data_IF_529278872922
#
_entry.id   IF_529278872922
#
_cell.length_a   1.000
_cell.length_b   1.000
_cell.length_c   1.000
_cell.angle_alpha   90.00
_cell.angle_beta   90.00
_cell.angle_gamma   90.00
#
_symmetry.space_group_name_H-M   'P 1'
#
loop_
_entity.id
_entity.type
_entity.pdbx_description
1 polymer ?
#
# COMPACT_ATOMS: atom_id res chain seq x y z
N UNK A 1 17.25 20.64 -6.96
CA UNK A 1 16.14 19.34 -6.76
C UNK A 1 15.28 18.61 -8.02
N UNK A 2 15.65 17.50 -8.04
CA UNK A 2 14.64 17.07 -9.11
C UNK A 2 13.13 17.17 -8.53
N UNK A 3 12.14 17.86 -9.24
CA UNK A 3 10.99 17.85 -8.79
C UNK A 3 10.42 16.69 -8.56
N UNK A 4 9.76 16.38 -6.88
CA UNK A 4 9.23 15.28 -6.45
C UNK A 4 8.24 14.51 -7.78
N UNK A 5 8.21 13.33 -8.29
CA UNK A 5 7.74 12.50 -9.19
C UNK A 5 6.65 12.25 -8.50
N UNK A 6 5.39 12.50 -9.09
CA UNK A 6 4.36 12.27 -7.15
C UNK A 6 3.58 10.71 -8.26
N UNK A 7 4.02 9.66 -8.59
CA UNK A 7 3.76 8.61 -9.35
C UNK A 7 4.59 7.54 -8.63
N UNK A 8 3.39 6.82 -8.16
CA UNK A 8 3.50 5.39 -7.17
C UNK A 8 3.13 4.15 -7.64
N UNK A 9 3.84 3.12 -7.36
CA UNK A 9 3.27 2.11 -7.74
C UNK A 9 2.58 1.22 -6.19
N UNK A 10 1.34 0.69 -6.34
CA UNK A 10 0.66 -0.04 -5.33
C UNK A 10 1.32 -1.58 -5.91
N UNK A 11 1.75 -1.97 -5.03
CA UNK A 11 1.52 -3.89 -5.27
C UNK A 11 1.12 -4.51 -3.64
N UNK A 12 0.81 -5.86 -3.80
CA UNK A 12 0.61 -7.09 -2.87
C UNK A 12 2.07 -7.22 -1.99
N UNK A 13 2.57 -7.16 -1.03
CA UNK A 13 3.92 -7.38 -0.21
C UNK A 13 4.73 -9.08 -0.86
N UNK A 14 3.62 -9.74 -1.03
CA UNK A 14 4.02 -11.05 -1.48
C UNK A 14 4.87 -11.18 -2.28
N UNK A 15 4.79 -10.18 -3.66
CA UNK A 15 5.62 -10.36 -4.73
C UNK A 15 7.31 -9.59 -3.83
N UNK A 16 7.36 -9.40 -3.20
CA UNK A 16 8.98 -8.78 -2.36
C UNK A 16 9.69 -10.30 -1.84
N UNK A 17 8.87 -11.77 -1.35
CA UNK A 17 9.49 -12.61 -1.04
C UNK A 17 10.76 -13.34 -1.81
N UNK A 18 10.99 -13.30 -3.43
CA UNK A 18 11.92 -13.21 -3.88
C UNK A 18 12.84 -11.95 -3.94
N UNK A 19 12.40 -10.82 -3.98
CA UNK A 19 13.21 -9.51 -4.05
C UNK A 19 15.09 -9.72 -4.29
N UNK A 20 14.93 -10.12 -3.34
CA UNK A 20 16.89 -10.35 -2.83
C UNK A 20 17.35 -11.51 -3.92
N UNK A 21 16.94 -12.73 -4.40
CA UNK A 21 17.28 -13.28 -5.72
C UNK A 21 17.29 -12.75 -6.86
N UNK A 22 16.13 -12.20 -6.96
CA UNK A 22 15.86 -11.76 -8.36
C UNK A 22 14.97 -9.98 -8.35
N UNK A 23 15.81 -8.91 -8.24
CA UNK A 23 15.37 -7.95 -7.99
C UNK A 23 14.97 -7.15 -9.34
N UNK A 24 15.09 -8.18 -10.49
CA UNK A 24 15.13 -7.12 -11.53
C UNK A 24 13.29 -7.70 -11.73
N UNK A 25 13.15 -9.31 -12.01
CA UNK A 25 12.06 -9.64 -12.07
C UNK A 25 10.64 -9.10 -10.84
N UNK A 26 11.26 -9.42 -9.76
CA UNK A 26 10.45 -8.51 -8.44
C UNK A 26 9.80 -7.27 -8.95
N UNK A 27 10.77 -6.29 -8.94
CA UNK A 27 10.60 -4.88 -9.91
C UNK A 27 9.67 -4.60 -10.87
N UNK A 28 9.93 -6.06 -11.84
CA UNK A 28 9.17 -5.72 -13.23
C UNK A 28 7.43 -6.46 -12.63
N UNK A 29 7.55 -7.28 -12.04
CA UNK A 29 6.00 -7.66 -11.36
C UNK A 29 5.20 -6.66 -10.58
N UNK A 30 6.23 -6.03 -9.75
CA UNK A 30 5.53 -4.95 -9.20
C UNK A 30 4.89 -4.11 -10.64
N UNK A 31 5.63 -3.64 -11.54
CA UNK A 31 5.30 -2.90 -12.48
C UNK A 31 3.88 -2.95 -13.55
N UNK A 32 4.07 -5.02 -13.86
CA UNK A 32 3.02 -4.85 -14.19
C UNK A 32 1.59 -5.02 -13.19
N UNK A 33 1.80 -5.72 -12.18
CA UNK A 33 0.45 -5.86 -11.09
C UNK A 33 0.27 -3.86 -11.17
N UNK A 34 0.43 -2.92 -10.94
CA UNK A 34 0.65 -1.91 -10.37
C UNK A 34 0.11 -1.14 -11.07
N UNK A 35 0.29 -1.10 -12.99
CA UNK A 35 -0.38 -0.68 -14.05
C UNK A 35 -1.90 -1.26 -14.23
N UNK A 36 -1.97 -3.19 -14.09
CA UNK A 36 -3.06 -3.13 -14.18
C UNK A 36 -4.19 -3.11 -13.25
N UNK A 37 -4.09 -3.11 -11.60
CA UNK A 37 -4.55 -2.51 -10.79
C UNK A 37 -4.80 -0.78 -11.19
N UNK A 38 -4.09 -0.17 -10.91
CA UNK A 38 -4.42 1.12 -11.46
C UNK A 38 -5.54 1.74 -12.40
N UNK A 39 -5.34 0.65 -13.44
CA UNK A 39 -5.87 0.66 -14.71
C UNK A 39 -7.65 0.18 -14.59
N UNK A 40 -7.77 -0.78 -13.58
CA UNK A 40 -8.95 -0.93 -13.63
C UNK A 40 -9.81 -0.03 -12.20
N UNK A 41 -9.08 0.57 -11.50
CA UNK A 41 -9.58 2.24 -10.48
C UNK A 41 -9.44 2.97 -11.23
N UNK A 42 -9.14 2.93 -12.30
CA UNK A 42 -9.39 4.74 -13.43
C UNK A 42 -10.40 4.65 -13.23
N UNK A 43 -11.16 6.26 -12.78
CA UNK A 43 -12.45 6.52 -13.83
C UNK A 43 -12.22 7.68 -14.77
N UNK A 44 -13.06 7.29 -15.41
CA UNK A 44 -13.15 8.01 -16.74
C UNK A 44 -13.84 8.76 -16.81
N UNK A 45 -13.27 10.33 -17.61
CA UNK A 45 -13.91 11.07 -18.08
C UNK A 45 -13.85 10.88 -19.17
N UNK A 46 -15.72 10.95 -19.87
CA UNK A 46 -15.65 10.72 -20.89
C UNK A 46 -15.54 11.54 -22.10
N UNK A 47 -15.83 12.42 -22.30
CA UNK A 47 -15.30 13.64 -22.99
C UNK A 47 -14.07 13.68 -23.64
N UNK A 48 -12.92 13.37 -22.51
CA UNK A 48 -11.51 12.81 -22.98
C UNK A 48 -11.52 11.43 -23.37
N UNK A 49 -12.36 10.36 -23.44
CA UNK A 49 -12.20 9.68 -23.98
C UNK A 49 -12.52 9.51 -25.27
N UNK A 50 -13.99 10.38 -25.33
CA UNK A 50 -13.91 10.22 -26.58
C UNK A 50 -13.49 10.96 -27.64
N UNK A 51 -12.84 12.09 -27.65
CA UNK A 51 -11.93 13.17 -28.27
C UNK A 51 -10.57 12.51 -28.40
N UNK A 52 -10.16 11.65 -27.52
CA UNK A 52 -8.52 10.69 -27.16
C UNK A 52 -9.13 9.60 -28.41
N UNK A 53 -10.10 8.82 -28.40
CA UNK A 53 -11.04 7.95 -29.76
C UNK A 53 -10.52 8.36 -30.69
N UNK A 54 -10.98 9.20 -31.10
CA UNK A 54 -11.03 10.12 -32.14
C UNK A 54 -9.61 10.56 -32.75
N UNK A 55 -9.21 11.05 -31.89
CA UNK A 55 -7.98 11.69 -32.30
C UNK A 55 -6.76 10.98 -32.97
N UNK A 56 -6.83 9.16 -31.86
CA UNK A 56 -6.21 8.09 -32.31
C UNK A 56 -6.50 7.37 -33.71
N UNK A 57 -7.88 7.65 -34.36
CA UNK A 57 -8.59 6.86 -35.10
C UNK A 57 -7.66 7.70 -36.30
N UNK A 58 -8.02 9.05 -36.57
CA UNK A 58 -7.01 9.90 -37.23
C UNK A 58 -5.76 9.60 -37.36
N UNK A 59 -4.72 9.03 -36.59
CA UNK A 59 -3.62 8.84 -36.60
C UNK A 59 -3.30 7.52 -36.62
N UNK A 60 -3.61 6.56 -36.97
CA UNK A 60 -4.19 5.38 -37.45
C UNK A 60 -3.65 4.59 -36.11
N UNK A 61 -4.05 4.70 -34.85
CA UNK A 61 -2.95 4.27 -33.56
C UNK A 61 -4.00 3.40 -32.72
N UNK A 62 -5.47 3.41 -33.34
CA UNK A 62 -6.93 2.74 -32.47
C UNK A 62 -5.88 0.91 -32.44
N UNK A 63 -6.39 0.10 -32.04
CA UNK A 63 -6.59 -1.54 -31.85
C UNK A 63 -7.48 -1.81 -32.82
N UNK A 64 -6.62 -2.47 -33.78
CA UNK A 64 -7.37 -3.16 -35.07
C UNK A 64 -9.31 -3.63 -34.57
N UNK A 65 -9.47 -4.06 -33.50
CA UNK A 65 -10.79 -4.73 -33.16
C UNK A 65 -11.57 -3.28 -33.17
N UNK A 66 -11.30 -2.34 -32.51
CA UNK A 66 -11.90 -0.70 -31.79
C UNK A 66 -12.01 -0.37 -33.64
N UNK A 67 -10.98 -0.13 -33.97
CA UNK A 67 -10.63 0.59 -35.90
C UNK A 67 -11.81 -0.06 -36.81
N UNK A 68 -11.89 -1.58 -36.51
CA UNK A 68 -12.63 -2.45 -37.43
C UNK A 68 -14.51 -2.13 -37.41
N UNK A 69 -14.86 -1.90 -35.78
CA UNK A 69 -15.97 -1.52 -35.39
C UNK A 69 -16.34 0.41 -35.92
N UNK A 70 -15.04 1.28 -35.43
CA UNK A 70 -15.46 2.39 -35.74
C UNK A 70 -15.55 2.68 -37.58
N UNK A 71 -15.09 2.09 -38.38
CA UNK A 71 -15.11 2.06 -39.75
C UNK A 71 -16.55 1.37 -39.98
N UNK A 72 -16.98 0.26 -39.43
CA UNK A 72 -18.49 -0.46 -39.19
C UNK A 72 -19.66 0.75 -39.64
N UNK A 73 -18.99 1.85 -37.96
CA UNK A 73 -20.30 2.63 -38.20
C UNK A 73 -19.92 3.77 -38.92
N UNK A 74 -18.92 3.98 -39.44
CA UNK A 74 -18.88 5.02 -40.40
C UNK A 74 -19.52 4.43 -41.97
N UNK A 75 -19.19 3.44 -42.43
CA UNK A 75 -20.04 2.72 -43.13
C UNK A 75 -21.99 2.51 -43.44
N UNK A 76 -21.86 2.66 -42.22
CA UNK A 76 -23.66 2.57 -41.97
C UNK A 76 -23.66 4.24 -41.87
N UNK A 77 -23.18 4.88 -41.75
CA UNK A 77 -23.56 6.59 -41.81
C UNK A 77 -24.03 7.16 -40.22
N UNK A 78 -23.45 5.96 -39.40
CA UNK A 78 -23.57 6.34 -37.35
C UNK A 78 -22.21 7.46 -37.35
N UNK A 79 -21.64 7.55 -38.20
CA UNK A 79 -20.30 9.00 -37.47
C UNK A 79 -19.80 9.18 -38.16
N UNK A 80 -19.67 9.99 -38.81
CA UNK A 80 -19.02 10.83 -40.19
C UNK A 80 -17.58 11.63 -40.00
N UNK A 81 -16.30 10.57 -40.32
CA UNK A 81 -15.16 11.14 -40.29
C UNK A 81 -14.45 12.37 -41.39
N UNK A 82 -14.14 13.34 -40.48
CA UNK A 82 -14.61 14.38 -41.64
C UNK A 82 -12.37 13.85 -41.79
N UNK A 83 -12.38 13.76 -43.71
CA UNK A 83 -11.48 13.58 -43.74
C UNK A 83 -10.35 14.61 -44.17
N UNK A 84 -10.66 16.23 -44.94
CA UNK A 84 -10.05 17.15 -44.79
C UNK A 84 -9.45 18.11 -43.69
N UNK A 85 -10.19 18.03 -42.62
CA UNK A 85 -9.92 18.42 -41.82
C UNK A 85 -9.31 17.56 -40.63
N UNK A 86 -9.76 16.46 -40.38
CA UNK A 86 -8.89 15.25 -39.35
C UNK A 86 -8.80 16.11 -37.68
N UNK A 87 -10.26 16.23 -37.70
CA UNK A 87 -11.06 16.65 -36.22
C UNK A 87 -10.21 18.20 -35.89
N UNK A 88 -9.90 18.82 -37.07
CA UNK A 88 -8.92 20.22 -36.15
C UNK A 88 -9.81 21.26 -37.00
N UNK A 89 -10.24 22.41 -36.32
CA UNK A 89 -10.65 23.51 -36.43
C UNK A 89 -9.50 24.05 -37.63
N UNK A 90 -10.26 25.38 -38.23
CA UNK A 90 -9.36 26.00 -38.82
C UNK A 90 -8.10 27.26 -38.00
N UNK A 91 -8.04 27.20 -36.53
CA UNK A 91 -7.66 27.49 -35.64
C UNK A 91 -6.80 26.82 -35.39
N UNK A 92 -6.34 25.56 -36.25
CA UNK A 92 -5.54 24.56 -35.56
C UNK A 92 -5.92 23.71 -34.13
N UNK A 93 -6.66 24.24 -33.32
CA UNK A 93 -7.64 23.47 -32.23
C UNK A 93 -7.94 22.08 -33.08
N UNK A 94 -7.48 20.96 -32.08
CA UNK A 94 -8.29 19.66 -32.19
C UNK A 94 -9.75 19.56 -31.39
N UNK A 95 -10.96 20.02 -32.19
CA UNK A 95 -12.25 20.38 -31.64
C UNK A 95 -13.19 19.08 -32.83
N UNK A 96 -13.31 17.97 -32.78
CA UNK A 96 -14.08 16.69 -33.21
C UNK A 96 -15.56 16.35 -32.58
N UNK A 97 -15.81 17.87 -32.80
CA UNK A 97 -17.10 17.84 -31.91
C UNK A 97 -18.62 16.92 -31.89
N UNK A 98 -18.85 17.57 -33.57
CA UNK A 98 -19.73 16.36 -34.04
C UNK A 98 -19.45 14.71 -34.34
N UNK A 99 -18.29 14.32 -34.38
CA UNK A 99 -17.72 12.75 -34.44
C UNK A 99 -17.57 12.57 -32.89
N UNK A 100 -17.17 13.31 -32.00
CA UNK A 100 -17.55 12.94 -30.15
C UNK A 100 -19.31 12.96 -29.86
N UNK A 101 -19.92 13.62 -30.52
CA UNK A 101 -21.35 13.41 -29.94
C UNK A 101 -21.86 12.35 -31.19
N UNK A 102 -21.63 11.62 -32.12
CA UNK A 102 -22.03 10.40 -32.74
C UNK A 102 -21.47 9.67 -31.88
N UNK A 103 -20.18 9.07 -31.51
CA UNK A 103 -19.57 8.08 -30.66
C UNK A 103 -20.20 8.12 -29.99
N UNK A 104 -20.80 9.34 -28.61
CA UNK A 104 -21.45 9.26 -27.49
C UNK A 104 -22.80 8.14 -28.04
N UNK A 105 -23.45 8.48 -28.69
CA UNK A 105 -25.01 7.78 -29.21
C UNK A 105 -24.54 6.74 -29.71
N UNK A 106 -23.78 5.80 -30.26
CA UNK A 106 -22.64 4.93 -30.24
C UNK A 106 -22.95 4.15 -28.73
N UNK A 107 -22.17 4.67 -28.02
CA UNK A 107 -21.66 4.27 -26.68
C UNK A 107 -22.95 4.21 -25.91
N UNK A 108 -23.92 4.83 -26.51
CA UNK A 108 -25.22 4.80 -25.38
C UNK A 108 -25.79 3.51 -26.09
N UNK A 109 -26.00 3.14 -27.43
CA UNK A 109 -26.68 2.26 -28.11
C UNK A 109 -25.85 0.30 -27.68
N UNK A 110 -24.56 0.84 -27.97
CA UNK A 110 -23.52 -0.57 -27.94
C UNK A 110 -22.93 -0.55 -26.93
N UNK A 111 -23.38 -0.75 -25.61
CA UNK A 111 -22.43 -1.01 -24.91
C UNK A 111 -21.57 -1.96 -24.46
N UNK A 112 -21.50 -2.57 -25.14
CA UNK A 112 -20.10 -3.47 -25.59
C UNK A 112 -18.97 -3.08 -26.52
N UNK A 113 -18.80 -2.26 -26.84
CA UNK A 113 -18.56 -0.91 -27.70
C UNK A 113 -17.90 -0.37 -26.50
N UNK A 114 -18.48 0.42 -25.95
CA UNK A 114 -18.41 1.71 -24.77
C UNK A 114 -17.34 0.82 -23.84
N UNK A 115 -17.73 -0.76 -23.23
CA UNK A 115 -16.68 -1.01 -22.62
C UNK A 115 -15.38 -1.65 -23.15
N UNK A 116 -15.34 -1.63 -24.53
CA UNK A 116 -14.27 -2.19 -25.20
C UNK A 116 -13.18 -1.37 -24.95
N UNK A 117 -13.80 0.18 -25.83
CA UNK A 117 -13.02 1.48 -25.88
C UNK A 117 -12.76 1.99 -24.09
N UNK A 118 -13.45 1.62 -23.22
CA UNK A 118 -13.08 2.10 -22.03
C UNK A 118 -12.03 1.29 -21.24
N UNK A 119 -12.06 0.09 -21.85
CA UNK A 119 -10.83 -0.86 -21.21
C UNK A 119 -9.94 -0.49 -21.65
N UNK A 120 -9.40 -0.27 -23.35
CA UNK A 120 -8.42 0.41 -23.88
C UNK A 120 -7.67 1.53 -23.63
N UNK A 121 -8.91 2.63 -23.70
CA UNK A 121 -8.66 4.13 -23.07
C UNK A 121 -7.84 3.82 -21.51
N UNK A 122 -8.56 3.39 -20.72
CA UNK A 122 -7.75 3.23 -18.90
C UNK A 122 -6.55 2.51 -19.46
N UNK A 123 -6.03 1.44 -20.18
CA UNK A 123 -5.01 0.75 -20.95
C UNK A 123 -3.52 2.21 -20.75
N UNK A 124 -4.22 2.94 -22.29
CA UNK A 124 -3.23 3.70 -22.90
C UNK A 124 -3.13 4.74 -21.55
N UNK A 125 -4.27 5.53 -20.64
CA UNK A 125 -4.22 6.62 -19.76
C UNK A 125 -3.22 6.19 -18.46
N UNK A 126 -3.17 5.01 -18.54
CA UNK A 126 -2.30 4.53 -17.29
C UNK A 126 -0.61 4.65 -17.80
N UNK A 127 -0.64 3.86 -19.09
CA UNK A 127 1.07 4.10 -19.58
C UNK A 127 1.25 5.34 -20.10
N UNK A 128 0.69 6.08 -20.71
CA UNK A 128 1.03 7.78 -20.25
C UNK A 128 1.55 7.88 -19.42
N UNK A 129 0.40 7.99 -18.22
CA UNK A 129 0.69 8.28 -16.44
C UNK A 129 2.29 7.79 -15.88
N UNK A 130 2.25 6.79 -16.59
CA UNK A 130 3.85 6.10 -16.09
C UNK A 130 4.71 6.49 -17.02
N UNK A 131 4.95 7.03 -18.10
CA UNK A 131 5.88 7.22 -19.30
C UNK A 131 6.65 5.60 -19.70
N UNK A 132 5.83 4.26 -19.54
CA UNK A 132 6.37 2.94 -19.66
C UNK A 132 5.99 2.87 -21.25
N UNK A 133 7.18 2.20 -22.03
CA UNK A 133 7.15 1.39 -23.36
C UNK A 133 6.88 0.05 -23.39
N UNK A 134 6.43 -0.92 -23.90
CA UNK A 134 6.68 -2.31 -24.33
C UNK A 134 4.97 -2.68 -24.69
N UNK A 135 5.39 -4.18 -24.54
CA UNK A 135 4.09 -4.69 -24.90
C UNK A 135 2.99 -4.56 -23.11
N UNK A 136 2.41 -3.70 -24.00
CA UNK A 136 1.33 -3.41 -22.99
C UNK A 136 0.19 -4.63 -22.64
N UNK A 137 -0.36 -5.40 -23.62
CA UNK A 137 -1.22 -6.28 -23.16
C UNK A 137 -0.35 -8.06 -22.11
N UNK A 138 0.80 -7.95 -22.90
CA UNK A 138 1.79 -8.53 -21.95
C UNK A 138 1.81 -8.18 -20.19
N UNK A 139 2.38 -7.21 -19.88
CA UNK A 139 2.27 -6.35 -18.66
C UNK A 139 0.98 -6.48 -17.66
N UNK A 140 -0.21 -6.26 -18.70
CA UNK A 140 -1.43 -6.07 -18.03
C UNK A 140 -2.05 -8.08 -18.04
N UNK A 141 -2.05 -8.50 -18.62
CA UNK A 141 -2.27 -9.91 -18.52
C UNK A 141 -1.03 -10.96 -17.43
N UNK A 142 0.26 -10.55 -17.69
CA UNK A 142 0.91 -11.07 -15.97
C UNK A 142 0.44 -9.77 -15.05
N UNK A 143 -0.01 -8.48 -15.21
CA UNK A 143 -0.70 -7.85 -13.59
C UNK A 143 -1.82 -8.59 -13.45
N UNK A 144 -2.72 -9.61 -14.18
CA UNK A 144 -3.63 -9.93 -13.71
C UNK A 144 -3.70 -11.53 -13.25
N UNK A 145 -2.85 -12.08 -13.59
CA UNK A 145 -2.09 -13.40 -12.87
C UNK A 145 -2.05 -13.03 -11.87
N UNK A 146 -1.09 -11.85 -11.12
CA UNK A 146 -0.75 -11.93 -10.05
C UNK A 146 -1.77 -11.53 -9.40
N UNK A 147 -2.65 -10.36 -9.84
CA UNK A 147 -3.83 -10.30 -8.78
C UNK A 147 -4.59 -11.27 -8.35
N UNK A 148 -4.87 -12.51 -9.40
CA UNK A 148 -5.53 -13.61 -8.93
C UNK A 148 -5.27 -14.16 -8.09
N UNK A 149 -3.59 -14.46 -7.64
CA UNK A 149 -2.40 -14.95 -6.58
C UNK A 149 -2.59 -14.73 -5.94
N UNK A 150 -2.93 -12.95 -5.32
CA UNK A 150 -2.94 -12.89 -4.06
C UNK A 150 -3.16 -13.63 -2.79
N UNK A 151 -2.21 -13.61 -2.14
CA UNK A 151 -2.62 -14.05 -0.88
C UNK A 151 -3.41 -13.57 0.64
N UNK A 152 -4.89 -14.12 0.99
CA UNK A 152 -5.55 -13.26 1.94
C UNK A 152 -4.80 -12.53 3.23
N UNK A 153 -5.62 -11.10 3.17
CA UNK A 153 -5.10 -10.20 4.21
C UNK A 153 -3.70 -9.77 3.92
N UNK A 154 -2.97 -9.41 2.42
CA UNK A 154 -1.86 -8.91 2.21
C UNK A 154 -1.88 -7.73 2.20
N UNK A 155 -0.47 -7.24 2.63
CA UNK A 155 -0.76 -5.74 2.91
C UNK A 155 0.03 -5.14 1.04
N UNK A 156 -0.24 -4.25 0.98
CA UNK A 156 -0.88 -3.21 -0.31
C UNK A 156 0.68 -1.76 -0.30
N UNK A 157 1.70 -1.91 0.65
CA UNK A 157 2.69 -0.98 0.45
C UNK A 157 2.76 0.01 -0.78
N UNK A 158 3.44 0.95 -0.88
CA UNK A 158 3.46 1.76 -2.21
C UNK A 158 4.95 2.64 -2.37
N UNK A 159 5.64 2.09 -3.55
CA UNK A 159 6.67 3.01 -4.18
C UNK A 159 6.81 3.54 -5.38
N UNK A 160 7.77 4.75 -5.14
CA UNK A 160 8.57 5.88 -5.84
C UNK A 160 8.59 5.37 -7.39
N UNK A 161 8.00 5.48 -8.07
CA UNK A 161 8.36 5.26 -9.96
C UNK A 161 9.28 5.33 -10.25
N UNK A 162 9.96 6.29 -9.66
CA UNK A 162 11.79 6.40 -9.77
C UNK A 162 12.50 5.84 -9.17
N UNK A 163 12.30 5.52 -7.59
CA UNK A 163 12.99 5.13 -7.03
C UNK A 163 12.86 3.25 -7.33
N UNK A 164 11.82 2.60 -7.84
CA UNK A 164 11.79 1.82 -8.25
C UNK A 164 12.42 1.30 -9.52
N UNK A 165 12.37 2.35 -10.40
CA UNK A 165 13.41 1.87 -11.82
C UNK A 165 14.99 2.14 -11.49
N UNK A 166 15.15 3.00 -10.26
CA UNK A 166 16.29 3.41 -9.88
C UNK A 166 17.36 1.76 -9.14
N UNK A 167 15.98 1.30 -8.38
CA UNK A 167 16.81 -0.77 -7.92
C UNK A 167 16.93 -1.19 -9.07
N UNK A 168 15.69 -0.97 -10.09
CA UNK A 168 15.95 -2.68 -11.21
C UNK A 168 17.01 -2.02 -12.07
N UNK A 169 16.93 -0.94 -12.28
CA UNK A 169 17.94 -1.08 -13.85
C UNK A 169 19.20 -0.95 -12.96
N UNK A 170 19.67 0.03 -12.40
CA UNK A 170 21.10 0.23 -11.12
C UNK A 170 22.20 -1.01 -10.89
N UNK A 171 23.13 -1.25 -10.70
CA UNK A 171 23.40 -2.46 -9.37
C UNK A 171 23.83 -1.66 -8.55
N UNK A 172 22.97 -2.72 -7.64
CA UNK A 172 23.06 -2.29 -6.11
C UNK A 172 24.04 -3.07 -5.10
N UNK A 173 24.08 -3.05 -4.44
CA UNK A 173 25.09 -3.90 -3.34
C UNK A 173 23.87 -4.46 -2.52
N UNK A 174 23.97 -6.13 -1.53
CA UNK A 174 23.31 -6.71 -0.58
C UNK A 174 22.60 -5.88 0.30
N UNK A 175 23.49 -5.34 0.72
CA UNK A 175 23.36 -4.01 1.58
C UNK A 175 22.14 -2.83 1.43
N UNK A 176 21.83 -2.22 0.50
CA UNK A 176 21.35 -1.72 -0.50
C UNK A 176 20.04 -2.15 -0.60
N UNK A 177 20.02 -3.22 -1.20
CA UNK A 177 18.65 -4.08 -1.50
C UNK A 177 18.20 -4.49 -0.19
N UNK A 178 18.59 -5.05 0.46
CA UNK A 178 17.93 -5.18 2.07
C UNK A 178 17.66 -3.59 2.85
N UNK A 179 18.03 -2.65 2.55
CA UNK A 179 17.19 -1.11 2.92
C UNK A 179 16.10 -1.02 2.45
N UNK A 180 16.41 -1.07 1.01
CA UNK A 180 15.01 -0.82 0.37
C UNK A 180 14.46 -1.87 0.41
N UNK A 181 14.27 -2.71 0.61
CA UNK A 181 13.26 -3.49 1.14
C UNK A 181 12.64 -3.54 2.39
N UNK A 182 13.70 -2.91 3.68
CA UNK A 182 13.10 -2.45 4.71
C UNK A 182 12.43 -1.61 4.70
N UNK A 183 12.61 -0.26 3.80
CA UNK A 183 12.10 0.81 3.44
C UNK A 183 10.36 0.44 3.27
N UNK A 184 10.67 -0.63 2.35
CA UNK A 184 9.18 -0.98 1.81
C UNK A 184 8.32 -1.83 3.25
N UNK A 185 8.98 -2.51 3.77
CA UNK A 185 8.61 -3.21 5.08
C UNK A 185 8.03 -2.19 5.74
N UNK A 186 8.76 -1.28 6.29
CA UNK A 186 8.13 0.13 7.26
C UNK A 186 6.92 0.65 6.64
N UNK A 187 6.97 0.78 5.25
CA UNK A 187 5.88 1.58 4.41
C UNK A 187 4.58 0.50 4.52
N UNK A 188 4.94 -0.38 4.01
CA UNK A 188 3.47 -1.28 4.53
C UNK A 188 3.16 -1.52 6.20
N UNK A 189 3.09 -1.32 7.26
CA UNK A 189 3.14 -1.24 8.48
C UNK A 189 2.80 -0.36 8.48
N UNK A 190 3.47 1.14 8.39
CA UNK A 190 2.30 2.52 8.23
C UNK A 190 1.15 2.46 7.55
N UNK A 191 1.37 2.25 6.10
CA UNK A 191 -0.43 2.80 5.35
C UNK A 191 -0.35 4.06 5.39
N UNK A 192 -1.95 4.28 5.63
CA UNK A 192 -1.84 6.16 5.58
C UNK A 192 -1.74 6.39 6.62
N UNK A 193 -1.43 5.75 8.07
CA UNK A 193 -1.04 6.09 9.16
C UNK A 193 0.37 7.41 9.17
N UNK A 194 0.07 8.43 9.88
CA UNK A 194 1.44 9.81 10.02
C UNK A 194 2.83 8.70 10.22
N UNK A 195 2.27 8.03 11.79
CA UNK A 195 2.85 7.28 12.66
C UNK A 195 2.62 6.00 12.92
N UNK A 196 2.97 4.87 13.18
CA UNK A 196 2.48 3.19 14.20
C UNK A 196 3.33 2.92 15.06
N UNK A 197 3.31 2.28 15.76
CA UNK A 197 4.04 1.29 16.72
C UNK A 197 4.23 -0.21 16.65
N UNK A 198 4.79 -0.35 16.21
CA UNK A 198 5.90 -1.56 15.50
C UNK A 198 7.18 -2.39 16.35
N UNK A 199 7.56 -3.19 15.70
CA UNK A 199 8.87 -3.83 16.00
C UNK A 199 10.06 -4.05 15.19
N UNK A 200 11.41 -4.66 15.40
CA UNK A 200 12.01 -4.74 14.40
C UNK A 200 11.68 -6.18 13.59
N UNK A 201 11.44 -7.23 14.32
CA UNK A 201 10.71 -7.91 13.48
C UNK A 201 9.68 -8.18 12.61
N UNK A 202 8.66 -7.61 13.22
CA UNK A 202 7.68 -7.19 11.65
C UNK A 202 8.53 -6.42 10.58
N UNK A 203 9.62 -5.52 10.85
CA UNK A 203 9.89 -4.70 9.55
C UNK A 203 10.66 -5.65 8.79
N UNK A 204 11.34 -6.48 9.50
CA UNK A 204 12.28 -7.12 8.63
C UNK A 204 10.98 -8.41 7.83
N UNK A 205 10.27 -9.27 8.80
CA UNK A 205 9.17 -9.84 8.07
C UNK A 205 8.23 -9.38 6.71
N UNK A 206 8.36 -8.26 6.78
CA UNK A 206 7.73 -7.24 5.71
C UNK A 206 8.91 -7.01 4.91
N UNK A 207 10.13 -7.11 5.04
CA UNK A 207 11.27 -6.67 4.31
C UNK A 207 11.39 -7.94 3.16
N UNK A 208 11.36 -8.82 3.89
CA UNK A 208 11.41 -10.34 3.21
C UNK A 208 9.51 -10.68 2.27
N UNK A 209 9.01 -9.53 2.28
CA UNK A 209 7.49 -10.11 1.82
C UNK A 209 6.47 -11.06 2.21
N UNK A 210 7.14 -10.86 3.55
CA UNK A 210 5.75 -11.87 4.41
C UNK A 210 4.98 -11.33 5.59
N UNK A 211 3.93 -11.24 5.46
CA UNK A 211 2.63 -11.34 6.41
C UNK A 211 2.57 -11.03 8.02
N UNK A 212 3.46 -12.21 8.21
CA UNK A 212 3.76 -13.09 9.44
C UNK A 212 4.89 -13.42 10.04
N UNK A 213 5.56 -13.26 10.89
CA UNK A 213 6.57 -14.25 11.59
C UNK A 213 6.37 -15.53 11.30
N UNK A 214 5.17 -15.90 11.52
CA UNK A 214 5.00 -17.30 11.20
C UNK A 214 5.56 -17.81 9.87
N UNK A 215 4.55 -17.17 8.62
CA UNK A 215 5.25 -17.76 7.35
C UNK A 215 6.64 -17.31 6.94
N UNK A 216 7.17 -16.54 7.55
CA UNK A 216 8.71 -16.30 7.31
C UNK A 216 9.56 -17.55 7.91
N UNK A 217 9.22 -17.64 9.25
CA UNK A 217 10.31 -18.96 9.87
C UNK A 217 9.76 -20.28 9.47
N UNK A 218 9.01 -20.20 8.56
CA UNK A 218 8.81 -21.54 7.88
C UNK A 218 9.39 -21.56 6.33
N UNK A 219 9.29 -20.70 6.28
CA UNK A 219 10.15 -20.63 4.34
C UNK A 219 11.80 -20.10 4.45
N UNK A 220 12.41 -19.19 5.92
CA UNK A 220 12.79 -19.19 6.00
C UNK A 220 14.49 -18.58 4.89
N UNK A 221 13.93 -17.78 4.42
CA UNK A 221 14.14 -17.40 3.08
C UNK A 221 16.05 -17.43 3.41
N UNK A 222 16.84 -17.14 1.96
CA UNK A 222 18.14 -16.72 2.33
C UNK A 222 18.28 -14.96 3.05
N UNK A 223 19.90 -14.99 3.62
CA UNK A 223 19.91 -13.58 4.14
C UNK A 223 18.54 -13.49 5.54
N UNK A 224 17.75 -14.45 5.75
CA UNK A 224 16.99 -14.14 6.73
C UNK A 224 17.96 -14.53 8.18
N UNK A 225 18.97 -14.98 8.23
CA UNK A 225 19.62 -15.58 9.59
C UNK A 225 20.99 -14.16 9.53
N UNK A 226 21.32 -14.04 8.52
CA UNK A 226 21.92 -12.55 8.50
C UNK A 226 21.33 -11.30 8.90
N UNK A 227 20.46 -10.84 8.00
CA UNK A 227 19.89 -10.04 8.77
C UNK A 227 18.44 -9.81 10.28
N UNK A 228 18.22 -10.92 10.36
CA UNK A 228 17.53 -10.97 11.83
C UNK A 228 18.36 -11.28 12.91
N UNK A 229 19.81 -10.80 13.14
CA UNK A 229 20.03 -10.45 14.23
C UNK A 229 20.29 -8.88 14.33
N UNK A 230 20.30 -8.60 16.01
CA UNK A 230 20.18 -7.30 16.23
C UNK A 230 21.23 -6.48 15.79
N UNK A 231 22.47 -6.66 15.42
CA UNK A 231 23.41 -5.36 15.03
C UNK A 231 22.82 -5.41 13.24
N UNK A 232 22.35 -6.25 12.55
CA UNK A 232 22.64 -5.90 11.58
C UNK A 232 21.05 -5.42 11.23
N UNK A 233 19.80 -5.51 12.42
CA UNK A 233 18.92 -4.93 12.28
C UNK A 233 19.29 -3.31 12.59
N UNK A 234 19.87 -3.09 13.01
CA UNK A 234 19.99 -1.76 13.80
C UNK A 234 20.95 -0.87 12.71
N UNK A 235 21.75 -1.71 12.36
CA UNK A 235 22.35 -0.90 10.62
C UNK A 235 21.83 -0.57 9.82
N UNK A 236 20.75 -1.60 9.25
CA UNK A 236 19.49 -1.10 7.98
C UNK A 236 18.82 -0.23 8.59
N UNK A 237 18.25 0.11 10.00
CA UNK A 237 17.50 1.18 10.39
C UNK A 237 18.10 2.37 10.36
N UNK A 238 19.46 2.56 10.41
CA UNK A 238 19.89 3.68 10.74
C UNK A 238 20.54 4.18 9.39
N UNK A 239 20.63 3.27 8.56
CA UNK A 239 20.56 3.78 7.12
C UNK A 239 19.46 4.50 6.24
N UNK A 240 18.52 3.50 7.00
CA UNK A 240 16.75 4.48 6.66
C UNK A 240 16.71 5.42 7.01
N UNK A 241 17.15 5.68 8.47
CA UNK A 241 16.69 7.64 8.92
C UNK A 241 18.14 8.12 8.46
N UNK A 242 19.07 8.18 8.20
CA UNK A 242 20.19 9.00 7.44
C UNK A 242 20.61 9.25 6.35
N UNK A 243 19.33 8.28 5.36
CA UNK A 243 19.45 8.49 3.99
C UNK A 243 18.10 9.14 3.70
N UNK A 244 17.86 9.33 2.67
CA UNK A 244 17.08 10.28 1.70
C UNK A 244 15.60 9.59 1.79
N UNK A 245 14.71 8.86 3.25
CA UNK A 245 14.30 7.73 2.97
C UNK A 245 13.09 8.13 3.42
N UNK A 246 12.55 9.33 3.88
CA UNK A 246 10.96 10.05 4.40
C UNK A 246 10.47 9.41 5.30
N UNK A 247 11.48 8.86 5.95
CA UNK A 247 11.14 7.78 7.23
C UNK A 247 11.99 7.73 8.47
N UNK A 248 11.33 7.89 9.79
CA UNK A 248 12.21 7.94 11.08
C UNK A 248 11.72 7.12 12.15
N UNK A 249 12.46 6.40 12.84
CA UNK A 249 12.11 5.71 14.18
C UNK A 249 12.35 6.89 15.59
N UNK A 250 11.33 6.08 16.55
CA UNK A 250 11.49 6.64 17.65
C UNK A 250 11.37 5.40 18.71
N UNK A 251 12.70 5.76 19.74
CA UNK A 251 12.62 4.22 20.56
C UNK A 251 13.13 5.16 21.86
N UNK A 252 12.33 4.80 23.31
CA UNK A 252 12.48 5.78 24.33
C UNK A 252 13.03 3.97 25.28
N UNK A 253 14.15 4.32 26.03
CA UNK A 253 14.88 3.18 26.99
C UNK A 253 13.89 2.10 27.66
N UNK A 254 13.21 2.23 28.10
CA UNK A 254 11.81 1.84 28.76
C UNK A 254 10.72 1.29 28.35
N UNK A 255 10.60 1.45 26.52
CA UNK A 255 9.72 1.14 25.62
C UNK A 255 10.07 -0.20 24.96
N UNK A 256 8.94 -1.37 25.16
CA UNK A 256 8.75 -2.98 24.03
C UNK A 256 8.35 -1.81 22.86
N UNK A 257 9.35 -2.41 22.11
CA UNK A 257 9.10 -1.64 20.16
C UNK A 257 9.53 -0.33 19.65
N UNK A 258 9.19 -0.21 19.03
CA UNK A 258 9.55 1.61 18.63
C UNK A 258 8.36 1.96 17.57
N UNK A 259 8.42 3.32 17.70
CA UNK A 259 7.29 4.03 16.81
C UNK A 259 7.82 4.19 15.71
N UNK A 260 7.66 4.15 14.23
CA UNK A 260 8.09 4.63 13.11
C UNK A 260 7.08 5.43 12.64
N UNK A 261 7.47 6.42 11.63
CA UNK A 261 6.44 7.33 11.48
C UNK A 261 7.40 8.45 9.91
N UNK A 262 6.29 9.21 8.50
CA UNK A 262 6.67 9.71 7.76
C UNK A 262 7.08 10.96 8.14
N UNK A 263 8.49 11.43 8.19
CA UNK A 263 9.38 12.49 7.76
C UNK A 263 8.66 14.09 7.80
N UNK A 264 7.68 14.03 6.58
CA UNK A 264 6.70 14.63 6.12
C UNK A 264 5.22 14.95 6.55
N UNK A 265 4.84 14.44 7.68
CA UNK A 265 3.82 14.17 8.00
C UNK A 265 3.71 14.06 9.89
N UNK A 266 4.78 14.02 10.23
CA UNK A 266 4.69 14.66 12.21
C UNK A 266 6.32 14.40 12.00
N UNK A 267 6.82 15.23 12.69
CA UNK A 267 8.37 15.90 13.37
C UNK A 267 8.43 14.97 14.32
N UNK A 268 9.50 14.66 14.83
CA UNK A 268 9.78 13.97 15.96
C UNK A 268 9.98 14.15 17.16
N UNK A 269 9.72 15.36 17.55
CA UNK A 269 9.33 16.47 18.71
C UNK A 269 7.89 15.79 18.79
N UNK A 270 7.00 16.37 17.86
CA UNK A 270 5.62 16.17 18.05
C UNK A 270 5.17 14.47 18.21
N UNK A 271 5.94 13.42 17.82
CA UNK A 271 5.53 11.65 17.60
C UNK A 271 6.24 12.20 19.32
N UNK A 272 7.52 11.99 19.79
CA UNK A 272 7.73 11.90 21.33
C UNK A 272 6.32 12.27 22.32
N UNK A 273 6.12 13.96 21.97
CA UNK A 273 5.15 14.64 23.15
C UNK A 273 3.78 13.28 23.01
N UNK A 274 3.33 12.52 21.57
CA UNK A 274 2.00 12.19 21.71
C UNK A 274 2.87 10.63 22.38
N UNK A 275 3.68 9.87 22.21
CA UNK A 275 4.18 8.80 22.68
C UNK A 275 4.36 8.77 24.63
N UNK A 276 5.18 10.27 25.09
CA UNK A 276 5.03 10.48 26.51
C UNK A 276 3.47 10.77 26.75
N UNK A 277 2.76 11.58 26.04
CA UNK A 277 0.81 11.48 26.85
C UNK A 277 0.61 10.44 26.67
N UNK A 278 0.88 9.37 25.72
CA UNK A 278 0.30 8.12 26.08
C UNK A 278 0.59 6.72 27.18
N UNK A 279 2.00 7.27 26.83
CA UNK A 279 2.63 6.75 28.08
C UNK A 279 2.32 7.65 29.84
N UNK A 280 1.76 8.31 29.83
CA UNK A 280 1.40 9.03 30.78
C UNK A 280 0.00 8.57 31.61
N UNK A 281 -0.64 8.54 30.68
CA UNK A 281 -2.00 8.09 30.34
C UNK A 281 -2.23 6.74 31.02
N UNK A 282 -1.70 5.93 30.51
CA UNK A 282 -1.19 4.21 30.68
C UNK A 282 -1.06 4.17 31.99
N UNK A 283 -0.50 4.69 32.80
CA UNK A 283 0.56 4.76 33.78
C UNK A 283 -0.51 5.52 35.00
N UNK A 284 -1.12 6.46 34.74
CA UNK A 284 -2.29 7.00 35.34
C UNK A 284 -3.35 6.17 35.64
N UNK A 285 -4.04 5.42 34.26
CA UNK A 285 -4.69 4.31 34.50
C UNK A 285 -4.55 2.76 35.09
N UNK A 286 -3.00 2.45 35.15
CA UNK A 286 -2.26 1.20 35.80
C UNK A 286 -2.76 1.59 37.36
N UNK A 287 -2.05 3.22 37.82
CA UNK A 287 -2.50 3.43 39.41
C UNK A 287 -3.61 2.94 39.68
N UNK A 288 -4.66 4.03 39.26
CA UNK A 288 -5.90 3.62 39.50
C UNK A 288 -6.42 2.31 39.60
N UNK A 289 -6.35 1.30 38.67
CA UNK A 289 -6.26 -0.06 38.64
C UNK A 289 -5.82 -0.89 39.48
N UNK A 290 -4.65 -0.58 40.10
CA UNK A 290 -4.13 -0.94 41.64
C UNK A 290 -4.10 -0.31 42.48
N UNK A 291 -4.90 0.60 42.72
CA UNK A 291 -5.22 1.39 43.94
C UNK A 291 -6.94 0.49 44.11
N UNK A 292 -7.79 0.37 42.97
CA UNK A 292 -8.66 -0.45 43.37
C UNK A 292 -8.77 -2.63 43.49
N UNK A 293 -7.99 -2.39 42.95
CA UNK A 293 -7.45 -4.26 43.65
C UNK A 293 -6.84 -4.16 44.83
N UNK A 294 -5.99 -3.20 45.55
CA UNK A 294 -5.47 -3.22 46.89
C UNK A 294 -6.47 -2.79 47.80
N UNK A 295 -7.07 -2.59 47.77
CA UNK A 295 -8.64 -1.51 48.24
C UNK A 295 -10.02 -2.90 48.61
N UNK A 296 -9.42 -3.51 47.37
CA UNK A 296 -10.67 -5.14 47.33
C UNK A 296 -10.37 -5.69 48.10
N UNK A 297 -8.94 -6.62 47.65
CA UNK A 297 -8.19 -7.15 48.50
C UNK A 297 -8.34 -6.58 49.93
N UNK A 298 -7.74 -5.50 50.62
CA UNK A 298 -7.95 -5.15 52.09
C UNK A 298 -9.34 -5.39 52.57
N UNK A 299 -10.24 -4.90 51.86
CA UNK A 299 -11.61 -5.32 51.98
C UNK A 299 -12.22 -6.70 53.14
N UNK A 300 -11.44 -7.44 51.88
CA UNK A 300 -11.60 -8.90 52.04
C UNK A 300 -11.43 -9.77 53.18
N UNK A 301 -9.67 -9.42 53.14
CA UNK A 301 -9.50 -9.60 54.79
C UNK A 301 -9.91 -9.03 55.96
N UNK A 302 -10.33 -8.11 56.05
CA UNK A 302 -11.46 -7.03 57.06
C UNK A 302 -12.42 -8.20 57.12
N UNK A 303 -13.64 -8.49 55.77
CA UNK A 303 -14.22 -9.41 56.11
C UNK A 303 -13.86 -10.79 56.52
N UNK A 304 -13.27 -11.70 55.51
CA UNK A 304 -12.95 -13.15 56.51
C UNK A 304 -12.04 -12.82 57.89
N UNK A 305 -11.46 -11.88 58.37
CA UNK A 305 -10.97 -11.58 59.88
C UNK A 305 -12.22 -11.25 60.50
N UNK A 306 -13.34 -10.68 60.37
CA UNK A 306 -14.56 -10.46 61.12
C UNK A 306 -15.20 -11.72 60.86
N UNK A 307 -15.44 -12.98 59.75
CA UNK A 307 -15.79 -14.16 60.18
C UNK A 307 -15.34 -14.96 61.17
N UNK A 308 -14.13 -15.22 61.08
CA UNK A 308 -13.00 -16.05 61.69
C UNK A 308 -13.11 -15.26 63.43
N UNK A 309 -13.58 -14.28 63.65
CA UNK A 309 -13.60 -14.15 64.94
C UNK A 309 -15.16 -13.69 65.31
N UNK A 310 -15.83 -13.81 64.66
CA UNK A 310 -17.25 -14.82 65.14
C UNK A 310 -17.63 -16.31 65.00
N UNK A 311 -16.78 -17.27 64.57
CA UNK A 311 -16.57 -18.54 64.75
C UNK A 311 -16.01 -18.42 66.13
N UNK A 312 -15.18 -18.36 66.23
CA UNK A 312 -14.34 -18.57 67.82
C UNK A 312 -15.40 -17.69 69.13
N UNK A 313 -16.23 -17.39 68.80
CA UNK A 313 -17.33 -16.49 69.66
C UNK A 313 -18.24 -17.30 70.06
N UNK A 314 -18.60 -18.34 69.34
CA UNK A 314 -19.91 -19.10 69.03
C UNK A 314 -19.26 -20.57 69.57
N UNK A 315 -17.99 -21.12 69.11
CA UNK A 315 -17.57 -21.96 70.34
C UNK A 315 -17.33 -22.14 71.42
N UNK A 316 -17.48 -20.55 72.40
CA UNK A 316 -16.91 -20.17 73.32
C UNK A 316 -18.56 -20.56 74.67
N UNK A 317 -19.63 -20.50 73.44
CA UNK A 317 -21.13 -20.61 74.11
C UNK A 317 -21.35 -21.60 74.24
N UNK A 318 -20.66 -22.79 74.02
CA UNK A 318 -21.48 -24.15 74.05
C UNK A 318 -20.68 -25.03 75.33
N UNK A 319 -20.00 -24.57 76.30
CA UNK A 319 -19.47 -24.88 77.38
C UNK A 319 -19.97 -24.85 78.97
N UNK A 320 -21.53 -24.36 78.72
CA UNK A 320 -22.18 -24.06 80.36
C UNK A 320 -23.30 -24.71 80.32
N UNK A 321 -23.81 -25.37 80.53
CA UNK A 321 -25.35 -26.45 81.01
C UNK A 321 -24.72 -27.31 82.26
N UNK A 322 -25.51 -27.24 83.13
CA UNK A 322 -25.29 -28.24 84.50
C UNK A 322 -24.87 -29.48 84.33
#
# INVERSE_FOLDING_TARGET
MKQNDDRYFQFPLFLFRNFMYDTEKCLNDIVCYGLYDLSNKLNIDLFRMLEHTIYTYYRGGLPNEIKERLTKFAELGEIDFNENYLGFSGQGDFEPTTEMEQLEMIFNTDNDFYLEVCKWFKKVSVINFFEISGNYDAILQKGKIIAESIPDKEPFPMIDKNKLFEFRDEEKTEFQLIVFAANVGMRSILGTKPYCKTTKELILCRAFGFNTMRDLEKEKPPLFKKYFNRYQTDKILNEIEIGNWNLFRYSSQNMRGMFIAYKRRISLEKLVEVVEEKSRKRKIQQLKNSKIIARENAMKKIVESQLNSNEYSNESVTSTTP
#
